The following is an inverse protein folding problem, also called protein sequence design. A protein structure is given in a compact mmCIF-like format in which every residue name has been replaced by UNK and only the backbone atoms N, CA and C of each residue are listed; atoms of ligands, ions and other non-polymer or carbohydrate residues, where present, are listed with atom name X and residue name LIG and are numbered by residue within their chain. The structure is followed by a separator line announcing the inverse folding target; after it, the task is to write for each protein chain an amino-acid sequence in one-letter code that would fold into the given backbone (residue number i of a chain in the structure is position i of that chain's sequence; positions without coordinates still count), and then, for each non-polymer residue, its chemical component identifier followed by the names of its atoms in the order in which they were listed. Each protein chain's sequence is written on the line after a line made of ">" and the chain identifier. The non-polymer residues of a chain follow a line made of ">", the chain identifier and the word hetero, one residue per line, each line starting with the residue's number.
data_IF_861905021152
#
_entry.id   IF_861905021152
#
_cell.length_a   1.000
_cell.length_b   1.000
_cell.length_c   1.000
_cell.angle_alpha   90.00
_cell.angle_beta   90.00
_cell.angle_gamma   90.00
#
_symmetry.space_group_name_H-M   'P 1'
#
loop_
_entity.id
_entity.type
_entity.pdbx_description
1 polymer ?
#
# COMPACT_ATOMS: atom_id res chain seq x y z
N UNK A 1 -7.67 9.47 -23.23
CA UNK A 1 -6.47 8.98 -23.49
C UNK A 1 -6.63 7.28 -22.29
N UNK A 2 -6.64 6.85 -22.74
CA UNK A 2 -6.87 5.13 -22.11
C UNK A 2 -6.00 5.29 -21.04
N UNK A 3 -6.44 4.91 -19.66
CA UNK A 3 -5.79 5.08 -18.20
C UNK A 3 -4.49 3.96 -18.68
N UNK A 4 -4.55 2.61 -19.08
CA UNK A 4 -3.46 1.87 -19.12
C UNK A 4 -2.41 2.24 -19.92
N UNK A 5 -2.70 2.55 -21.22
CA UNK A 5 -2.13 3.35 -22.55
C UNK A 5 -1.22 4.53 -21.78
N UNK A 6 -1.99 5.69 -21.16
CA UNK A 6 -1.19 6.43 -20.36
C UNK A 6 -0.07 5.85 -19.26
N UNK A 7 -0.13 5.25 -18.49
CA UNK A 7 0.71 4.44 -17.39
C UNK A 7 2.14 3.70 -18.80
N UNK A 8 1.39 3.29 -19.85
CA UNK A 8 2.39 2.11 -20.39
C UNK A 8 3.15 3.94 -21.38
N UNK A 9 2.99 4.23 -21.64
CA UNK A 9 3.92 6.12 -22.22
C UNK A 9 4.64 6.48 -21.15
N UNK A 10 4.09 6.84 -20.12
CA UNK A 10 4.81 6.84 -18.48
C UNK A 10 5.63 6.58 -18.51
N UNK A 11 5.84 4.97 -18.43
CA UNK A 11 6.41 3.85 -17.95
C UNK A 11 7.76 3.73 -19.02
N UNK A 12 7.58 3.80 -20.92
CA UNK A 12 8.47 3.82 -21.48
C UNK A 12 9.30 5.11 -21.83
N UNK A 13 8.91 6.49 -21.36
CA UNK A 13 9.30 7.56 -20.76
C UNK A 13 10.45 7.96 -20.11
N UNK A 14 10.21 7.00 -18.89
CA UNK A 14 10.88 6.64 -17.81
C UNK A 14 11.80 5.59 -17.30
N UNK A 15 12.09 4.70 -18.81
CA UNK A 15 12.96 3.74 -18.96
C UNK A 15 12.25 2.44 -17.89
N UNK A 16 10.99 2.45 -17.13
CA UNK A 16 10.24 1.11 -17.06
C UNK A 16 9.87 0.12 -18.06
N UNK A 17 10.30 -1.05 -17.87
CA UNK A 17 9.81 -1.92 -18.29
C UNK A 17 7.93 -2.63 -17.67
N UNK A 18 8.09 -2.56 -16.41
CA UNK A 18 6.89 -2.61 -15.67
C UNK A 18 6.95 -1.81 -14.51
N UNK A 19 5.49 -1.68 -13.85
CA UNK A 19 4.84 -1.18 -13.07
C UNK A 19 4.09 -1.57 -11.80
N UNK A 20 4.13 -1.91 -10.82
CA UNK A 20 3.35 -2.48 -9.86
C UNK A 20 2.42 -1.57 -9.58
N UNK A 21 1.34 -1.83 -8.85
CA UNK A 21 -0.24 -1.47 -8.31
C UNK A 21 -1.24 -2.44 -7.45
N UNK A 22 -0.50 -1.98 -6.22
CA UNK A 22 -1.12 -3.03 -5.16
C UNK A 22 -2.44 -2.33 -4.67
N UNK A 23 -4.01 -2.85 -4.30
CA UNK A 23 -4.35 -2.05 -3.36
C UNK A 23 -4.04 -2.29 -1.77
N UNK A 24 -2.72 -1.02 -1.61
CA UNK A 24 -2.24 -0.69 -0.38
C UNK A 24 -2.65 0.85 -0.40
N UNK A 25 -2.21 1.69 0.71
CA UNK A 25 -1.72 3.01 1.09
C UNK A 25 -0.63 3.31 1.94
N UNK A 26 0.18 4.29 2.20
CA UNK A 26 1.44 4.09 2.94
C UNK A 26 1.40 3.79 4.13
N UNK A 27 -0.19 3.42 4.94
CA UNK A 27 -0.27 2.86 6.49
C UNK A 27 -0.54 1.35 6.22
N UNK A 28 -0.27 0.50 5.01
CA UNK A 28 -0.38 -1.16 4.45
C UNK A 28 -1.92 -1.48 5.78
N UNK A 29 -2.62 -0.59 5.39
CA UNK A 29 -3.96 -1.10 5.95
C UNK A 29 -4.81 -2.06 5.18
N UNK A 30 -5.62 -3.03 5.19
CA UNK A 30 -6.22 -3.85 4.23
C UNK A 30 -7.67 -3.06 3.63
N UNK A 31 -8.02 -1.82 3.89
CA UNK A 31 -9.05 -1.08 3.18
C UNK A 31 -8.08 0.09 3.58
N UNK A 32 -8.49 0.88 1.88
CA UNK A 32 -7.74 1.85 1.40
C UNK A 32 -8.81 3.14 1.71
N UNK A 33 -8.59 4.35 1.77
CA UNK A 33 -9.15 5.53 1.30
C UNK A 33 -9.66 5.75 0.05
N UNK A 34 -10.81 6.39 -0.74
CA UNK A 34 -11.07 6.88 -2.10
C UNK A 34 -9.98 7.36 -2.66
N UNK A 35 -9.51 7.76 -1.69
CA UNK A 35 -7.52 8.54 -2.49
C UNK A 35 -6.98 7.37 -3.14
N UNK A 36 -6.91 6.68 -2.20
CA UNK A 36 -5.66 5.58 -2.53
C UNK A 36 -5.75 4.49 -3.02
N UNK A 37 -7.21 4.06 -3.90
CA UNK A 37 -8.06 3.14 -4.57
C UNK A 37 -6.96 3.66 -6.47
N UNK A 38 -5.83 3.20 -5.90
CA UNK A 38 -5.49 3.16 -7.47
C UNK A 38 -5.46 1.90 -8.46
N UNK A 39 -5.35 1.10 -7.57
CA UNK A 39 -5.56 -0.58 -8.08
C UNK A 39 -7.10 -0.37 -8.99
N UNK A 40 -8.06 0.02 -8.06
CA UNK A 40 -9.74 0.03 -8.55
C UNK A 40 -9.73 1.15 -9.70
N UNK A 41 -9.08 2.01 -9.56
CA UNK A 41 -8.79 3.43 -10.83
C UNK A 41 -8.28 2.91 -11.69
N UNK A 42 -7.32 1.97 -12.18
CA UNK A 42 -6.44 1.70 -13.27
C UNK A 42 -7.21 0.16 -13.77
N UNK A 43 -7.81 -0.81 -12.67
CA UNK A 43 -8.43 -1.97 -13.84
C UNK A 43 -10.02 -1.88 -13.97
N UNK A 44 -10.56 -1.14 -13.02
CA UNK A 44 -12.02 -1.38 -12.70
C UNK A 44 -12.26 -2.41 -11.07
N UNK A 45 -11.27 -2.82 -10.53
CA UNK A 45 -11.88 -3.90 -10.05
C UNK A 45 -12.10 -3.22 -8.16
N UNK A 46 -12.87 -3.40 -7.92
CA UNK A 46 -13.46 -3.17 -6.43
C UNK A 46 -13.03 -3.70 -4.91
N UNK A 47 -12.52 -5.05 -5.57
CA UNK A 47 -12.11 -5.88 -4.22
C UNK A 47 -10.92 -5.10 -3.33
N UNK A 48 -11.17 -5.81 -1.91
CA UNK A 48 -9.77 -5.52 -1.29
C UNK A 48 -9.06 -6.37 -0.85
N UNK A 49 -8.93 -7.17 -2.12
CA UNK A 49 -7.01 -7.60 -1.45
C UNK A 49 -6.84 -7.84 -3.16
N UNK A 50 -5.55 -7.48 -3.89
CA UNK A 50 -5.54 -7.34 -5.02
C UNK A 50 -4.11 -6.64 -5.70
N UNK A 51 -3.24 -7.14 -6.72
CA UNK A 51 -2.26 -6.00 -7.33
C UNK A 51 -2.25 -6.41 -8.66
N UNK A 52 -1.63 -5.50 -9.56
CA UNK A 52 -1.79 -5.31 -11.01
C UNK A 52 -0.42 -4.77 -11.34
N UNK A 53 0.24 -5.94 -11.88
CA UNK A 53 1.46 -6.04 -12.56
C UNK A 53 1.01 -5.39 -14.35
N UNK A 54 1.48 -3.96 -14.74
CA UNK A 54 1.22 -3.58 -15.79
C UNK A 54 2.90 -4.00 -16.53
N UNK A 55 2.92 -4.36 -17.12
CA UNK A 55 3.76 -4.30 -18.35
C UNK A 55 3.98 -3.67 -19.70
N UNK A 56 4.86 -3.53 -20.87
CA UNK A 56 4.62 -2.87 -21.38
C UNK A 56 3.69 -3.30 -22.62
N UNK A 57 3.81 -4.57 -22.63
CA UNK A 57 2.77 -5.13 -23.76
C UNK A 57 1.67 -6.57 -23.15
N UNK A 58 1.47 -6.65 -21.70
CA UNK A 58 0.82 -6.98 -21.34
C UNK A 58 0.61 -6.43 -19.83
N UNK A 59 -0.71 -6.92 -18.96
CA UNK A 59 -1.34 -6.70 -18.24
C UNK A 59 -1.34 -7.52 -17.12
N UNK A 60 -1.66 -8.19 -15.62
CA UNK A 60 -1.92 -8.99 -14.78
C UNK A 60 -2.90 -8.23 -13.75
N UNK A 61 -3.93 -9.00 -13.30
CA UNK A 61 -4.65 -8.28 -12.09
C UNK A 61 -4.41 -9.61 -11.12
N UNK A 62 -3.83 -9.62 -10.14
CA UNK A 62 -3.67 -10.69 -9.37
C UNK A 62 -4.49 -10.28 -8.21
N UNK A 63 -5.30 -11.72 -7.67
CA UNK A 63 -6.26 -11.99 -6.58
C UNK A 63 -6.31 -12.97 -6.02
N UNK A 64 -6.79 -13.00 -4.69
CA UNK A 64 -7.27 -13.92 -4.12
C UNK A 64 -8.33 -14.85 -4.44
N UNK A 65 -8.91 -16.19 -3.85
CA UNK A 65 -10.23 -17.14 -4.12
C UNK A 65 -11.57 -15.93 -3.49
N UNK A 66 -11.35 -15.32 -3.01
CA UNK A 66 -12.49 -14.07 -2.81
C UNK A 66 -13.02 -13.53 -3.82
N UNK A 67 -12.18 -13.40 -4.38
CA UNK A 67 -12.25 -12.51 -5.62
C UNK A 67 -11.96 -12.40 -7.08
N UNK A 68 -11.85 -13.92 -7.33
CA UNK A 68 -11.39 -14.12 -8.75
C UNK A 68 -12.86 -14.11 -9.66
N UNK A 69 -14.50 -14.13 -9.17
CA UNK A 69 -15.64 -14.15 -9.94
C UNK A 69 -15.79 -12.33 -10.34
N UNK A 70 -15.28 -11.69 -8.82
CA UNK A 70 -15.62 -10.44 -9.11
C UNK A 70 -14.76 -9.76 -9.71
N UNK A 71 -13.31 -10.23 -10.16
CA UNK A 71 -12.45 -9.46 -10.94
C UNK A 71 -12.46 -9.40 -12.21
N UNK A 72 -12.86 -11.03 -13.03
CA UNK A 72 -13.41 -11.15 -14.00
C UNK A 72 -14.59 -10.36 -14.87
N UNK A 73 -15.38 -10.06 -13.61
CA UNK A 73 -16.97 -9.23 -13.82
C UNK A 73 -16.88 -7.50 -14.21
N UNK A 74 -15.90 -7.47 -13.17
CA UNK A 74 -14.97 -5.91 -13.04
C UNK A 74 -14.41 -5.20 -14.12
N UNK A 75 -13.30 -6.37 -14.13
CA UNK A 75 -12.17 -6.02 -15.24
C UNK A 75 -12.32 -6.20 -16.95
N UNK A 76 -11.86 -5.54 -17.59
CA UNK A 76 -11.82 -5.54 -19.13
C UNK A 76 -10.18 -6.63 -19.60
N UNK A 77 -11.59 -7.81 -20.25
CA UNK A 77 -10.50 -9.15 -20.30
C UNK A 77 -9.52 -8.83 -21.02
N UNK A 78 -9.89 -7.75 -22.30
CA UNK A 78 -8.82 -7.32 -23.07
C UNK A 78 -7.47 -6.76 -22.76
N UNK A 79 -7.84 -6.25 -21.79
CA UNK A 79 -6.84 -5.45 -20.80
C UNK A 79 -5.66 -5.72 -19.36
N UNK A 80 -6.51 -6.61 -18.98
CA UNK A 80 -5.55 -7.60 -18.32
C UNK A 80 -6.21 -8.82 -17.92
N UNK A 81 -5.40 -9.91 -17.73
CA UNK A 81 -5.42 -11.46 -17.49
C UNK A 81 -5.66 -11.27 -15.96
N UNK A 82 -6.46 -12.15 -15.67
CA UNK A 82 -6.72 -12.04 -14.02
C UNK A 82 -6.43 -13.45 -13.60
N UNK A 83 -5.43 -13.70 -12.68
CA UNK A 83 -4.56 -14.09 -11.99
C UNK A 83 -4.94 -14.80 -10.45
N UNK A 84 -5.70 -15.79 -9.81
CA UNK A 84 -6.25 -16.66 -8.76
C UNK A 84 -4.56 -16.86 -8.03
N UNK A 85 -4.14 -15.97 -7.10
CA UNK A 85 -2.95 -16.50 -5.90
C UNK A 85 -3.55 -16.32 -4.41
N UNK A 86 -2.85 -17.21 -3.53
CA UNK A 86 -3.49 -17.57 -2.40
C UNK A 86 -3.43 -16.30 -1.55
N UNK A 87 -2.48 -15.26 -2.22
CA UNK A 87 -2.15 -13.73 -1.30
C UNK A 87 -2.51 -12.82 -2.04
N UNK A 88 -3.19 -12.53 -3.53
CA UNK A 88 -3.74 -11.65 -4.46
C UNK A 88 -2.44 -11.42 -4.27
N UNK A 89 -0.74 -11.49 -4.49
CA UNK A 89 0.03 -10.86 -5.38
C UNK A 89 0.86 -11.86 -6.09
N UNK A 90 2.14 -10.83 -7.20
CA UNK A 90 2.35 -11.34 -8.26
C UNK A 90 3.44 -12.53 -7.77
N UNK A 91 3.35 -13.79 -7.94
CA UNK A 91 4.22 -15.08 -7.33
C UNK A 91 5.93 -14.45 -7.98
N UNK A 92 6.73 -15.10 -7.45
CA UNK A 92 8.21 -15.04 -8.16
C UNK A 92 8.44 -14.95 -9.57
N UNK A 93 7.79 -16.32 -10.17
CA UNK A 93 7.57 -16.79 -11.65
C UNK A 93 7.68 -15.43 -12.50
N UNK A 94 6.73 -14.57 -12.08
CA UNK A 94 6.63 -13.60 -13.20
C UNK A 94 7.86 -12.80 -12.96
N UNK A 95 8.72 -12.49 -11.97
CA UNK A 95 9.57 -11.66 -11.70
C UNK A 95 10.70 -12.35 -12.44
N UNK A 96 11.00 -13.76 -11.95
CA UNK A 96 11.89 -14.69 -12.62
C UNK A 96 11.55 -14.48 -14.35
N UNK A 97 10.61 -14.36 -14.69
CA UNK A 97 10.73 -14.76 -16.49
C UNK A 97 11.24 -13.36 -17.19
N UNK A 98 11.33 -11.81 -15.96
CA UNK A 98 11.78 -10.59 -17.37
C UNK A 98 12.31 -11.13 -17.49
N UNK A 99 12.54 -10.20 -18.79
CA UNK A 99 14.19 -9.85 -19.90
C UNK A 99 15.01 -9.29 -18.86
N UNK A 100 16.20 -10.01 -19.63
CA UNK A 100 17.65 -9.24 -18.93
C UNK A 100 17.75 -7.81 -19.03
N UNK A 101 17.85 -6.47 -17.96
CA UNK A 101 18.16 -5.32 -18.05
C UNK A 101 16.49 -4.39 -17.90
N UNK A 102 15.06 -5.38 -17.78
CA UNK A 102 14.22 -4.79 -17.27
C UNK A 102 14.11 -4.63 -15.91
N UNK A 103 13.31 -2.96 -15.87
CA UNK A 103 13.33 -2.40 -14.81
C UNK A 103 11.28 -2.03 -14.50
N UNK A 104 11.40 -2.87 -12.99
CA UNK A 104 10.05 -2.65 -12.72
C UNK A 104 9.70 -1.46 -11.81
N UNK A 105 9.06 -0.62 -12.20
CA UNK A 105 8.67 0.60 -10.64
C UNK A 105 7.18 0.20 -10.45
N UNK A 106 7.86 0.66 -8.39
CA UNK A 106 7.02 0.46 -7.98
C UNK A 106 6.85 1.97 -7.28
N UNK A 107 5.64 1.94 -6.57
CA UNK A 107 5.69 3.11 -5.24
C UNK A 107 6.32 2.72 -3.57
N UNK A 108 7.25 3.57 -3.86
CA UNK A 108 8.04 3.19 -2.49
C UNK A 108 7.03 3.12 -1.11
N UNK A 109 6.42 3.96 -1.20
CA UNK A 109 5.19 4.46 0.14
C UNK A 109 4.19 2.68 0.48
N UNK A 110 3.84 2.27 -1.13
CA UNK A 110 2.80 0.87 -1.03
C UNK A 110 4.11 -0.43 -0.80
N UNK A 111 4.86 -0.44 -1.00
CA UNK A 111 5.28 -1.52 -0.19
C UNK A 111 6.79 -1.90 0.89
N UNK A 112 6.30 -3.23 1.39
CA UNK A 112 7.34 -3.01 2.57
C UNK A 112 8.58 -3.16 2.49
N UNK A 113 9.60 -3.35 2.98
CA UNK A 113 11.34 -3.72 2.52
C UNK A 113 11.45 -5.24 2.22
N UNK A 114 10.36 -6.23 2.98
CA UNK A 114 10.03 -7.32 2.50
C UNK A 114 9.97 -8.05 1.77
N UNK A 115 8.96 -7.41 1.12
CA UNK A 115 8.27 -7.58 -0.27
C UNK A 115 9.48 -7.41 -1.20
N UNK A 116 9.87 -5.98 -0.89
CA UNK A 116 10.75 -5.36 -2.33
C UNK A 116 12.11 -6.54 -2.36
N UNK A 117 12.84 -6.40 -0.94
CA UNK A 117 13.65 -7.33 -1.08
C UNK A 117 13.12 -9.06 -1.51
N UNK A 118 12.15 -9.50 -2.08
CA UNK A 118 12.08 -10.97 -2.14
C UNK A 118 11.89 -10.59 -3.54
N UNK A 119 11.01 -9.39 -4.27
CA UNK A 119 10.73 -9.32 -5.20
C UNK A 119 11.92 -8.58 -6.08
N UNK A 120 12.78 -8.10 -5.51
CA UNK A 120 14.88 -8.07 -5.92
C UNK A 120 15.53 -9.10 -5.96
N UNK A 121 15.29 -10.11 -5.80
CA UNK A 121 15.58 -11.31 -5.35
C UNK A 121 15.28 -12.16 -6.52
N UNK A 122 14.02 -12.68 -7.07
CA UNK A 122 13.35 -12.76 -7.85
C UNK A 122 13.55 -11.94 -9.38
N UNK A 123 13.20 -10.82 -9.63
CA UNK A 123 13.97 -10.22 -10.64
C UNK A 123 15.61 -10.42 -10.94
N UNK A 124 16.53 -10.46 -9.79
CA UNK A 124 17.73 -10.29 -10.50
C UNK A 124 18.03 -12.02 -10.80
N UNK A 125 17.31 -13.11 -10.95
CA UNK A 125 17.59 -14.52 -11.61
C UNK A 125 17.76 -14.06 -13.12
N UNK A 126 17.39 -13.29 -13.57
CA UNK A 126 17.06 -13.11 -14.93
C UNK A 126 17.82 -11.61 -15.41
N UNK A 127 18.36 -10.82 -14.79
CA UNK A 127 19.38 -9.99 -14.59
C UNK A 127 18.35 -8.68 -14.66
N UNK A 128 16.83 -8.99 -14.12
CA UNK A 128 15.75 -7.83 -14.44
C UNK A 128 16.46 -6.86 -12.93
N UNK A 129 15.67 -5.95 -12.85
CA UNK A 129 15.77 -5.39 -11.43
C UNK A 129 14.26 -4.25 -10.79
N UNK A 130 14.20 -4.43 -9.81
CA UNK A 130 13.10 -3.44 -9.29
C UNK A 130 13.74 -2.13 -9.46
N UNK A 131 13.14 -1.02 -9.06
CA UNK A 131 13.52 0.35 -8.85
C UNK A 131 12.43 1.30 -8.19
N UNK A 132 12.29 1.67 -7.09
CA UNK A 132 11.71 2.76 -6.67
C UNK A 132 11.17 3.86 -7.45
N UNK A 133 9.86 4.04 -7.31
CA UNK A 133 9.23 5.49 -7.57
C UNK A 133 8.77 6.71 -6.67
N UNK A 134 9.22 7.67 -6.33
CA UNK A 134 8.95 8.39 -4.97
C UNK A 134 7.42 8.92 -5.06
N UNK A 135 7.27 9.56 -6.78
CA UNK A 135 5.54 9.73 -6.98
C UNK A 135 4.89 8.75 -7.86
N UNK A 136 3.41 8.43 -7.37
CA UNK A 136 3.40 7.19 -8.23
C UNK A 136 2.90 7.75 -9.11
N UNK A 137 2.83 7.41 -10.45
CA UNK A 137 2.54 7.89 -11.85
C UNK A 137 0.86 8.19 -11.85
N UNK A 138 0.11 6.88 -11.46
CA UNK A 138 -1.22 7.35 -11.53
C UNK A 138 -1.67 8.56 -11.04
N UNK A 139 -1.41 9.17 -10.03
CA UNK A 139 -1.90 10.61 -9.17
C UNK A 139 -2.08 11.45 -10.33
N UNK A 140 -0.57 11.67 -10.66
CA UNK A 140 -0.73 12.77 -11.96
C UNK A 140 -1.49 12.37 -13.24
N UNK A 141 -2.30 10.88 -13.15
CA UNK A 141 -3.16 10.63 -14.47
C UNK A 141 -4.93 11.12 -13.51
N UNK A 142 -4.77 10.59 -12.78
CA UNK A 142 -5.79 10.46 -11.91
C UNK A 142 -6.34 12.28 -12.07
N UNK A 143 -6.78 12.74 -12.19
CA UNK A 143 -7.66 13.79 -13.37
C UNK A 143 -8.52 14.13 -11.91
N UNK A 144 -9.51 13.33 -11.50
CA UNK A 144 -10.78 13.25 -10.64
C UNK A 144 -10.74 12.77 -9.46
N UNK A 145 -9.26 12.40 -9.07
CA UNK A 145 -8.88 12.28 -7.66
C UNK A 145 -9.48 12.41 -6.64
N UNK A 146 -9.93 11.59 -5.76
CA UNK A 146 -10.76 12.16 -4.23
C UNK A 146 -9.67 12.90 -3.22
N UNK A 147 -9.76 13.86 -2.51
CA UNK A 147 -9.34 14.74 -1.90
C UNK A 147 -8.78 13.66 -0.58
N UNK A 148 -7.67 13.69 -0.01
CA UNK A 148 -7.48 12.26 1.62
C UNK A 148 -8.34 12.81 2.61
N UNK A 149 -8.95 12.13 3.07
CA UNK A 149 -9.76 12.38 4.26
C UNK A 149 -9.26 12.95 5.41
N UNK A 150 -10.43 14.15 5.54
CA UNK A 150 -9.19 14.86 6.87
C UNK A 150 -11.09 15.00 7.74
N UNK A 151 -10.67 13.86 8.41
CA UNK A 151 -11.99 14.10 9.23
C UNK A 151 -11.11 14.68 10.88
N UNK A 152 -12.82 14.85 11.59
CA UNK A 152 -12.04 15.26 12.64
C UNK A 152 -11.86 13.55 13.97
N UNK A 153 -10.61 13.85 14.72
CA UNK A 153 -10.80 13.38 15.67
C UNK A 153 -11.24 13.38 16.93
N UNK A 154 -12.03 12.03 17.54
CA UNK A 154 -12.39 12.38 18.65
C UNK A 154 -11.63 11.26 20.24
N UNK A 155 -11.69 11.94 20.94
CA UNK A 155 -10.74 11.45 21.84
C UNK A 155 -12.06 10.40 22.92
N UNK A 156 -11.62 9.28 23.16
CA UNK A 156 -12.13 8.63 23.68
C UNK A 156 -11.73 8.09 25.60
N UNK A 157 -12.50 8.71 26.45
CA UNK A 157 -12.21 8.80 27.43
C UNK A 157 -11.81 7.75 28.59
N UNK A 158 -11.50 7.75 29.04
CA UNK A 158 -10.62 6.28 29.82
C UNK A 158 -11.83 5.13 30.59
N UNK A 159 -13.10 5.79 30.98
CA UNK A 159 -14.15 5.02 30.94
C UNK A 159 -14.39 4.07 30.16
N UNK A 160 -14.26 4.37 28.81
CA UNK A 160 -13.94 3.44 28.01
C UNK A 160 -12.59 2.45 27.76
N UNK A 161 -11.70 3.27 27.85
CA UNK A 161 -10.25 2.51 27.16
C UNK A 161 -9.59 1.98 28.51
N UNK A 162 -9.91 2.18 29.71
CA UNK A 162 -9.17 1.40 30.70
C UNK A 162 -8.09 2.37 31.11
N UNK A 163 -7.34 2.68 29.99
CA UNK A 163 -6.17 3.47 30.46
C UNK A 163 -6.12 4.76 29.88
N UNK A 164 -5.34 6.03 30.31
CA UNK A 164 -4.92 7.23 29.64
C UNK A 164 -3.51 6.96 28.94
N UNK A 165 -3.19 7.50 27.63
CA UNK A 165 -2.54 8.04 27.07
C UNK A 165 -0.88 7.89 27.73
N UNK A 166 -0.63 8.52 28.73
CA UNK A 166 0.30 8.64 28.89
C UNK A 166 0.96 7.50 29.79
N UNK A 167 -0.41 6.54 30.51
CA UNK A 167 0.36 5.09 31.03
C UNK A 167 0.67 4.24 29.90
N UNK A 168 -0.07 4.24 28.45
CA UNK A 168 0.24 3.26 27.42
C UNK A 168 1.21 3.69 26.77
N UNK A 169 2.12 4.50 27.20
CA UNK A 169 3.04 5.25 26.50
C UNK A 169 4.57 4.49 27.23
N UNK A 170 4.24 4.83 28.69
CA UNK A 170 5.21 4.42 29.75
C UNK A 170 5.42 2.81 29.34
N UNK A 171 3.85 2.13 29.70
CA UNK A 171 3.89 0.99 29.29
C UNK A 171 4.65 -0.07 27.62
N UNK A 172 4.26 0.83 26.85
CA UNK A 172 4.51 0.34 25.71
C UNK A 172 6.50 0.71 25.29
N UNK A 173 7.08 2.14 25.73
CA UNK A 173 8.53 2.18 26.00
C UNK A 173 9.31 1.47 26.72
N UNK A 174 8.73 0.63 27.75
CA UNK A 174 9.22 -0.35 28.74
C UNK A 174 9.53 -1.44 27.63
N UNK A 175 8.18 -2.45 27.05
CA UNK A 175 8.15 -3.46 26.97
C UNK A 175 8.35 -3.86 25.36
N UNK A 176 8.84 -2.29 24.71
CA UNK A 176 9.87 -2.53 23.40
C UNK A 176 11.33 -2.56 23.86
N UNK A 177 11.44 -2.15 25.21
CA UNK A 177 12.77 -1.37 25.42
C UNK A 177 13.50 -0.70 24.83
N UNK A 178 12.89 0.98 24.20
CA UNK A 178 12.89 1.85 23.68
C UNK A 178 13.83 2.99 24.86
N UNK A 179 14.35 2.56 25.68
CA UNK A 179 15.59 3.13 26.56
C UNK A 179 16.95 2.50 25.78
N UNK A 180 17.02 1.67 25.19
CA UNK A 180 18.07 1.20 24.27
C UNK A 180 18.13 2.06 22.81
N UNK A 181 17.16 2.67 22.37
CA UNK A 181 16.86 3.36 20.89
C UNK A 181 16.82 5.01 21.23
N UNK A 182 16.95 5.69 20.13
CA UNK A 182 16.26 7.16 20.32
C UNK A 182 15.02 6.96 20.20
N UNK A 183 14.46 6.65 19.03
CA UNK A 183 12.80 6.85 18.91
C UNK A 183 12.56 5.11 18.43
N UNK A 184 10.90 5.03 18.47
CA UNK A 184 9.96 3.97 18.03
C UNK A 184 9.32 4.58 16.43
N UNK A 185 9.58 4.27 15.35
CA UNK A 185 8.55 4.87 14.46
C UNK A 185 7.28 3.84 14.54
N UNK A 186 5.60 4.47 14.79
CA UNK A 186 4.58 3.93 14.37
C UNK A 186 4.13 4.16 12.69
N UNK A 187 3.52 2.99 12.23
CA UNK A 187 3.20 3.51 11.04
C UNK A 187 2.02 3.45 11.00
N UNK A 188 1.20 2.21 11.72
CA UNK A 188 -0.26 1.55 12.01
C UNK A 188 -1.05 2.77 12.62
N UNK A 189 -2.34 3.42 11.97
CA UNK A 189 -3.00 4.45 12.53
C UNK A 189 -3.89 3.67 13.38
N UNK A 190 -4.11 2.41 13.37
CA UNK A 190 -4.82 1.74 14.75
C UNK A 190 -3.97 1.95 16.27
N UNK A 191 -2.34 1.63 15.83
CA UNK A 191 -1.70 1.35 17.05
C UNK A 191 -1.66 3.11 17.84
N UNK A 192 -1.65 4.15 16.45
CA UNK A 192 -1.47 5.45 17.33
C UNK A 192 -3.19 5.43 17.47
N UNK A 193 -4.31 4.95 16.87
CA UNK A 193 -5.59 5.73 17.77
C UNK A 193 -5.95 4.98 19.00
N UNK A 194 -4.80 3.32 19.65
CA UNK A 194 -5.36 2.75 20.59
C UNK A 194 -4.39 3.95 21.67
N UNK A 195 -3.19 3.79 21.42
CA UNK A 195 -2.18 4.83 22.08
C UNK A 195 -2.52 5.99 22.78
N UNK A 196 -3.08 7.05 21.23
CA UNK A 196 -3.91 7.98 21.95
C UNK A 196 -4.64 8.39 22.54
N UNK A 197 -5.74 7.53 22.61
CA UNK A 197 -6.84 7.22 23.31
C UNK A 197 -8.01 8.15 21.88
N UNK A 198 -7.40 8.04 20.69
CA UNK A 198 -7.85 8.66 19.60
C UNK A 198 -8.88 7.61 18.62
N UNK A 199 -10.17 8.22 18.46
CA UNK A 199 -10.75 7.41 16.98
C UNK A 199 -10.99 8.53 15.89
N UNK A 200 -10.95 8.04 14.45
CA UNK A 200 -10.80 8.50 13.85
C UNK A 200 -12.26 8.59 12.27
N UNK A 201 -12.45 8.96 11.01
CA UNK A 201 -13.33 7.82 10.15
C UNK A 201 -12.71 8.43 8.77
N UNK A 202 -11.25 8.49 8.62
CA UNK A 202 -10.75 8.39 7.78
C UNK A 202 -10.83 7.35 6.57
N UNK A 203 -10.99 6.34 6.77
CA UNK A 203 -11.47 5.07 6.37
C UNK A 203 -13.04 4.49 6.90
N UNK A 204 -13.77 4.27 6.17
CA UNK A 204 -15.02 3.45 6.17
C UNK A 204 -15.20 2.76 6.76
N UNK A 205 -15.60 2.31 7.68
CA UNK A 205 -15.92 1.31 8.91
C UNK A 205 -14.60 0.85 9.85
N UNK A 206 -13.61 1.70 9.68
CA UNK A 206 -12.13 1.76 10.42
C UNK A 206 -12.22 2.75 11.25
N UNK A 207 -12.79 2.89 12.73
CA UNK A 207 -12.53 4.10 13.51
C UNK A 207 -11.16 4.57 13.43
N UNK A 208 -10.49 5.05 12.57
CA UNK A 208 -8.61 5.41 12.83
C UNK A 208 -9.02 6.82 12.04
N UNK A 209 -7.44 7.25 12.60
CA UNK A 209 -7.06 8.24 12.37
C UNK A 209 -5.58 8.36 11.24
N UNK A 210 -5.65 8.46 9.79
CA UNK A 210 -4.19 8.30 9.08
C UNK A 210 -3.52 9.25 9.68
N UNK A 211 -2.27 8.70 9.99
CA UNK A 211 -0.97 8.96 10.74
C UNK A 211 -0.07 8.34 11.12
N UNK A 212 1.02 8.83 11.15
CA UNK A 212 2.78 8.53 11.27
C UNK A 212 2.46 9.08 12.95
N UNK A 213 3.70 8.40 13.61
CA UNK A 213 4.00 9.27 14.75
C UNK A 213 5.55 8.57 15.23
N UNK A 214 6.12 9.32 15.86
CA UNK A 214 7.08 9.22 16.88
C UNK A 214 7.66 8.57 17.92
N UNK A 215 8.20 7.92 18.42
CA UNK A 215 7.45 8.37 20.22
C UNK A 215 9.38 8.01 20.49
N UNK A 216 9.74 8.75 21.30
CA UNK A 216 11.05 9.17 21.35
C UNK A 216 11.72 8.78 23.24
N UNK A 217 12.42 8.33 23.40
CA UNK A 217 12.96 7.75 24.48
C UNK A 217 12.28 8.37 25.96
N UNK A 218 11.94 9.58 25.82
CA UNK A 218 11.77 10.62 26.79
C UNK A 218 10.48 10.30 27.02
N UNK A 219 9.53 9.41 26.41
CA UNK A 219 7.65 9.88 26.68
C UNK A 219 7.14 10.61 25.20
N UNK A 220 7.91 11.37 24.56
CA UNK A 220 7.79 12.87 23.72
C UNK A 220 6.85 12.00 22.45
N UNK A 221 5.75 11.84 21.97
CA UNK A 221 5.30 11.54 21.08
C UNK A 221 4.71 12.56 19.76
N UNK A 222 5.53 13.07 18.71
CA UNK A 222 5.10 13.51 17.93
C UNK A 222 4.62 12.92 16.45
#
# INVERSE_FOLDING_TARGET
>A
MDKLTALREWMLKNGFFGFLVPTADEYQGEYVAPSAKRLEWLTGFSGSAGEAVVLLDRAFLFVDGRYTLQAQKETDPKRFTVVQTPDARAGDWLFAALPNGARIGYDSWLHTPDEVKKMAAACAKNGAKIAPVPLNPIDAMWTDKPKAPVERAVFLPENYTGLDSTSKIADITAAVGLEQDDALVLTSPESIAWLLNVRGRDIPFIPVVQSFAVLYKNGTLD
#
